data_IF_053922901237
#
_entry.id   IF_053922901237
#
_cell.length_a   1.000
_cell.length_b   1.000
_cell.length_c   1.000
_cell.angle_alpha   90.00
_cell.angle_beta   90.00
_cell.angle_gamma   90.00
#
_symmetry.space_group_name_H-M   'P 1'
#
loop_
_entity.id
_entity.type
_entity.pdbx_description
1 polymer ?
#
# COMPACT_ATOMS: atom_id res chain seq x y z
N UNK A 1 -26.72 2.74 74.25
CA UNK A 1 -25.66 4.08 73.45
C UNK A 1 -26.69 4.78 72.78
N UNK A 2 -26.18 6.00 72.47
CA UNK A 2 -27.32 7.11 72.29
C UNK A 2 -26.84 7.28 70.19
N UNK A 3 -27.73 7.52 69.64
CA UNK A 3 -27.81 7.75 68.04
C UNK A 3 -26.56 8.31 67.41
N UNK A 4 -26.37 9.57 68.42
CA UNK A 4 -24.97 10.47 68.08
C UNK A 4 -23.55 9.23 67.73
N UNK A 5 -24.20 8.25 68.80
CA UNK A 5 -22.47 7.40 68.81
C UNK A 5 -22.50 6.58 67.46
N UNK A 6 -23.36 6.27 67.12
CA UNK A 6 -23.53 5.35 65.92
C UNK A 6 -23.01 6.20 64.38
N UNK A 7 -23.73 7.65 64.71
CA UNK A 7 -22.98 8.73 63.48
C UNK A 7 -21.64 8.98 63.31
N UNK A 8 -21.59 8.91 64.45
CA UNK A 8 -19.52 9.57 63.98
C UNK A 8 -18.96 7.91 63.98
N UNK A 9 -19.36 7.12 64.65
CA UNK A 9 -18.48 5.79 63.73
C UNK A 9 -18.28 5.30 62.88
N UNK A 10 -19.68 5.70 61.91
CA UNK A 10 -19.73 5.69 60.31
C UNK A 10 -19.08 6.90 59.73
N UNK A 11 -19.09 8.60 60.50
CA UNK A 11 -18.36 8.76 59.57
C UNK A 11 -16.93 8.85 59.75
N UNK A 12 -16.40 8.19 60.73
CA UNK A 12 -15.15 7.97 61.07
C UNK A 12 -14.53 6.96 60.34
N UNK A 13 -15.35 5.76 60.28
CA UNK A 13 -15.25 4.44 58.90
C UNK A 13 -15.22 4.69 57.54
N UNK A 14 -15.91 5.51 57.11
CA UNK A 14 -16.48 6.50 55.72
C UNK A 14 -14.96 7.24 55.04
N UNK A 15 -14.63 8.02 56.43
CA UNK A 15 -12.78 9.04 56.14
C UNK A 15 -11.56 8.32 55.85
N UNK A 16 -11.82 6.99 56.73
CA UNK A 16 -10.77 5.35 56.86
C UNK A 16 -11.11 5.32 55.16
N UNK A 17 -12.23 4.87 55.10
CA UNK A 17 -11.91 4.09 53.85
C UNK A 17 -11.68 5.04 52.45
N UNK A 18 -11.82 6.38 52.57
CA UNK A 18 -11.73 7.21 51.92
C UNK A 18 -10.16 7.46 51.75
N UNK A 19 -9.35 7.63 52.97
CA UNK A 19 -7.72 7.47 53.03
C UNK A 19 -7.26 6.51 52.86
N UNK A 20 -7.65 5.26 53.06
CA UNK A 20 -7.02 4.15 52.62
C UNK A 20 -7.37 4.15 50.73
N UNK A 21 -8.18 4.40 49.90
CA UNK A 21 -8.29 4.40 48.13
C UNK A 21 -7.73 5.42 48.28
N UNK A 22 -7.32 6.60 48.72
CA UNK A 22 -6.92 7.75 47.82
C UNK A 22 -4.99 7.47 48.32
N UNK A 23 -4.76 6.82 49.66
CA UNK A 23 -3.16 6.47 49.58
C UNK A 23 -3.19 5.10 48.46
N UNK A 24 -3.87 4.26 48.55
CA UNK A 24 -3.29 3.66 47.19
C UNK A 24 -3.40 4.29 45.88
N UNK A 25 -4.17 4.65 45.44
CA UNK A 25 -3.94 5.40 44.21
C UNK A 25 -2.79 6.64 44.28
N UNK A 26 -2.94 7.34 44.87
CA UNK A 26 -1.37 8.15 45.11
C UNK A 26 -0.24 6.84 45.30
N UNK A 27 -0.34 6.27 45.93
CA UNK A 27 1.18 4.82 45.53
C UNK A 27 1.41 4.87 44.15
N UNK A 28 -0.13 4.55 43.40
CA UNK A 28 -0.18 3.93 41.91
C UNK A 28 0.35 4.64 40.74
N UNK A 29 -0.48 5.86 41.22
CA UNK A 29 -0.11 7.14 40.19
C UNK A 29 1.59 7.79 40.71
N UNK A 30 2.23 7.40 41.61
CA UNK A 30 3.71 7.48 42.24
C UNK A 30 4.84 6.65 41.35
N UNK A 31 3.94 5.19 41.06
CA UNK A 31 4.66 4.39 40.41
C UNK A 31 4.69 4.28 39.19
N UNK A 32 3.50 4.93 38.62
CA UNK A 32 3.15 4.99 37.02
C UNK A 32 4.00 5.97 36.73
N UNK A 33 4.01 7.07 37.53
CA UNK A 33 4.84 8.25 37.25
C UNK A 33 6.32 8.41 37.18
N UNK A 34 7.07 7.31 38.17
CA UNK A 34 8.50 6.61 38.14
C UNK A 34 8.59 5.88 36.78
N UNK A 35 7.85 4.83 36.05
CA UNK A 35 7.88 4.20 35.05
C UNK A 35 8.13 5.21 34.43
N UNK A 36 6.62 6.19 33.74
CA UNK A 36 7.12 7.08 32.70
C UNK A 36 8.25 7.91 32.38
N UNK A 37 9.15 7.86 33.43
CA UNK A 37 10.14 8.91 33.74
C UNK A 37 11.20 7.96 33.20
N UNK A 38 11.29 6.47 33.58
CA UNK A 38 12.32 5.68 33.20
C UNK A 38 12.14 5.54 31.79
N UNK A 39 11.09 5.53 30.90
CA UNK A 39 10.59 5.20 29.96
C UNK A 39 11.05 6.63 28.81
N UNK A 40 10.70 7.49 29.36
CA UNK A 40 11.46 8.92 28.98
C UNK A 40 12.94 9.15 28.71
N UNK A 41 13.60 8.63 30.19
CA UNK A 41 15.06 8.17 29.94
C UNK A 41 15.56 7.26 29.05
N UNK A 42 15.04 6.40 28.68
CA UNK A 42 15.28 4.96 27.94
C UNK A 42 14.81 5.13 26.60
N UNK A 43 13.88 6.50 26.40
CA UNK A 43 13.05 6.46 24.57
C UNK A 43 14.40 7.74 24.34
N UNK A 44 15.59 9.17 25.96
CA UNK A 44 15.84 9.67 25.23
C UNK A 44 17.66 9.09 24.67
N UNK A 45 17.99 8.00 25.60
CA UNK A 45 19.04 7.57 25.42
C UNK A 45 19.16 6.22 24.07
N UNK A 46 17.98 5.94 23.74
CA UNK A 46 18.00 5.51 22.30
C UNK A 46 17.76 6.28 21.50
N UNK A 47 17.15 7.58 21.25
CA UNK A 47 17.52 8.68 20.62
C UNK A 47 19.59 9.19 20.23
N UNK A 48 19.61 9.53 21.75
CA UNK A 48 21.20 10.00 21.53
C UNK A 48 22.27 8.73 20.73
N UNK A 49 21.55 7.51 21.21
CA UNK A 49 22.12 6.30 20.65
C UNK A 49 22.13 6.11 18.98
N UNK A 50 20.71 6.64 18.71
CA UNK A 50 20.61 6.76 17.07
C UNK A 50 21.49 7.55 16.63
N UNK A 51 21.20 8.77 17.02
CA UNK A 51 22.10 9.89 16.68
C UNK A 51 23.31 9.82 16.63
N UNK A 52 24.13 8.94 17.58
CA UNK A 52 25.27 8.51 17.50
C UNK A 52 25.90 7.30 16.41
N UNK A 53 24.70 6.43 16.21
CA UNK A 53 25.21 5.51 15.44
C UNK A 53 25.03 6.38 13.73
N UNK A 54 23.78 7.09 13.69
CA UNK A 54 23.68 8.13 12.13
C UNK A 54 24.97 8.90 12.16
N UNK A 55 25.72 9.40 13.36
CA UNK A 55 27.11 9.97 13.25
C UNK A 55 27.90 9.08 12.91
N UNK A 56 28.25 7.78 13.33
CA UNK A 56 28.97 6.97 12.98
C UNK A 56 28.61 6.20 11.36
N UNK A 57 27.66 5.51 11.19
CA UNK A 57 26.99 5.51 9.65
C UNK A 57 27.25 6.69 8.83
N UNK A 58 27.53 8.00 8.91
CA UNK A 58 27.70 8.76 7.89
C UNK A 58 28.26 8.31 7.10
N UNK A 59 27.78 7.42 6.04
CA UNK A 59 28.47 6.98 4.79
C UNK A 59 29.35 8.49 4.20
N UNK A 60 30.49 8.62 4.04
CA UNK A 60 31.47 9.87 3.13
C UNK A 60 30.43 9.47 1.94
N UNK A 61 29.59 10.30 1.90
CA UNK A 61 28.98 11.46 1.04
C UNK A 61 30.63 11.83 0.55
N UNK A 62 30.84 11.25 -0.37
CA UNK A 62 31.76 12.46 -1.18
C UNK A 62 30.40 13.29 -1.81
N UNK A 63 30.62 14.46 -1.88
CA UNK A 63 29.97 15.75 -2.15
C UNK A 63 30.25 15.39 -3.55
N UNK A 64 29.31 14.75 -4.07
CA UNK A 64 29.33 14.58 -5.91
C UNK A 64 29.44 16.33 -6.07
N UNK A 65 30.07 16.72 -6.74
CA UNK A 65 30.84 17.79 -7.08
C UNK A 65 29.77 18.62 -7.28
N UNK A 66 29.52 20.02 -6.59
CA UNK A 66 28.24 20.86 -6.78
C UNK A 66 27.97 21.42 -8.44
N UNK A 67 27.39 20.47 -9.11
CA UNK A 67 27.14 20.60 -10.32
C UNK A 67 26.35 21.53 -10.34
N UNK A 68 27.37 23.11 -11.01
CA UNK A 68 27.02 24.05 -11.33
C UNK A 68 25.97 24.07 -12.75
N UNK A 69 25.65 24.93 -13.17
CA UNK A 69 24.22 25.34 -14.20
C UNK A 69 24.51 24.83 -15.66
N UNK A 70 26.09 24.28 -15.89
CA UNK A 70 26.77 23.62 -17.06
C UNK A 70 25.81 22.62 -17.56
N UNK A 71 25.32 21.66 -16.62
CA UNK A 71 24.46 20.41 -17.05
C UNK A 71 23.29 20.02 -17.86
N UNK A 72 22.60 20.98 -17.33
CA UNK A 72 20.65 21.04 -17.94
C UNK A 72 19.95 20.06 -17.29
N UNK A 73 20.54 19.75 -15.92
CA UNK A 73 19.87 19.21 -14.48
C UNK A 73 18.70 20.33 -13.81
N UNK A 74 17.43 20.57 -14.51
CA UNK A 74 17.01 21.49 -13.47
C UNK A 74 16.84 21.48 -12.21
N UNK A 75 17.09 21.78 -10.96
CA UNK A 75 17.11 21.66 -9.53
C UNK A 75 15.68 22.73 -9.78
N UNK A 76 14.45 21.81 -9.49
CA UNK A 76 13.40 21.68 -9.30
C UNK A 76 13.57 22.42 -7.82
N UNK A 77 13.35 23.47 -6.57
CA UNK A 77 13.54 24.04 -5.30
C UNK A 77 12.46 22.92 -4.75
N UNK A 78 13.02 22.63 -3.56
CA UNK A 78 12.09 21.84 -2.15
C UNK A 78 10.76 22.37 -2.38
N UNK A 79 9.98 21.51 -2.84
CA UNK A 79 8.49 22.02 -2.58
C UNK A 79 7.47 20.77 -1.58
N UNK A 80 6.18 21.29 -1.00
CA UNK A 80 5.47 20.38 -0.59
C UNK A 80 4.65 19.92 -1.83
N UNK A 81 4.92 19.95 -2.41
CA UNK A 81 3.73 19.10 -3.72
C UNK A 81 4.66 17.53 -4.40
N UNK A 82 4.07 16.55 -3.72
CA UNK A 82 4.82 15.66 -4.09
C UNK A 82 3.67 14.88 -5.34
N UNK A 83 2.66 15.63 -5.31
CA UNK A 83 2.02 14.91 -6.83
C UNK A 83 3.30 14.95 -7.96
N UNK A 84 3.85 16.30 -8.25
CA UNK A 84 4.54 16.39 -9.31
C UNK A 84 5.81 15.66 -9.80
N UNK A 85 5.98 14.43 -8.87
CA UNK A 85 7.17 13.01 -9.06
C UNK A 85 6.02 11.52 -9.63
N UNK A 86 4.93 11.69 -9.00
CA UNK A 86 4.47 10.43 -9.15
C UNK A 86 3.80 10.22 -10.45
N UNK A 87 4.18 9.20 -11.03
CA UNK A 87 3.62 8.63 -12.64
C UNK A 87 3.21 7.34 -12.38
N UNK A 88 3.28 6.84 -11.40
CA UNK A 88 1.75 5.56 -11.29
C UNK A 88 1.38 5.66 -10.31
N UNK A 89 -0.11 5.64 -10.13
CA UNK A 89 -1.26 5.22 -9.07
C UNK A 89 -1.29 3.57 -8.64
N UNK A 90 -0.57 3.38 -7.60
CA UNK A 90 0.15 2.25 -6.35
C UNK A 90 -0.76 1.82 -5.71
N UNK A 91 -2.24 2.43 -5.62
CA UNK A 91 -2.79 2.59 -5.11
C UNK A 91 -4.55 1.21 -4.99
N UNK A 92 -4.76 1.51 -6.38
CA UNK A 92 -5.52 0.85 -6.96
C UNK A 92 -5.22 -0.73 -7.33
N UNK A 93 -6.66 -1.77 -7.06
CA UNK A 93 -5.95 -2.92 -7.79
C UNK A 93 -5.17 -3.02 -9.02
N UNK A 94 -5.61 -2.72 -9.84
CA UNK A 94 -4.84 -2.42 -11.26
C UNK A 94 -4.52 -1.04 -10.98
N UNK A 95 -2.74 -0.85 -11.19
CA UNK A 95 -2.13 0.51 -11.22
C UNK A 95 -2.33 0.93 -12.63
N UNK A 96 -2.37 2.01 -12.54
CA UNK A 96 -2.70 3.07 -13.83
C UNK A 96 -1.43 3.91 -13.84
N UNK A 97 -0.65 4.57 -15.10
CA UNK A 97 0.22 5.62 -15.09
C UNK A 97 -0.86 6.66 -14.73
N UNK A 98 -0.50 8.13 -13.82
CA UNK A 98 -1.55 8.99 -14.03
C UNK A 98 -0.74 10.48 -14.51
N UNK A 99 -1.38 11.39 -14.74
CA UNK A 99 -0.98 12.83 -15.26
C UNK A 99 -1.59 13.63 -14.47
N UNK A 100 -1.41 14.79 -14.20
CA UNK A 100 -1.67 15.93 -13.53
C UNK A 100 -2.48 17.17 -15.01
N UNK A 101 -3.78 17.28 -14.13
CA UNK A 101 -4.20 18.01 -14.29
C UNK A 101 -4.64 19.05 -13.53
N UNK A 102 -4.15 20.37 -14.04
CA UNK A 102 -4.51 21.70 -12.70
C UNK A 102 -5.44 23.12 -13.52
N UNK A 103 -6.23 23.20 -12.41
CA UNK A 103 -7.07 24.07 -13.09
C UNK A 103 -6.77 25.40 -12.63
N UNK A 104 -7.49 26.41 -13.55
CA UNK A 104 -6.81 28.02 -13.09
C UNK A 104 -7.50 28.29 -11.27
N UNK A 105 -8.08 27.63 -10.58
CA UNK A 105 -8.31 27.64 -9.52
C UNK A 105 -7.41 27.36 -8.90
N UNK A 106 -6.46 27.05 -9.08
CA UNK A 106 -5.24 26.20 -8.41
C UNK A 106 -5.98 24.65 -8.23
N UNK A 107 -6.50 23.94 -8.48
CA UNK A 107 -7.16 22.69 -8.30
C UNK A 107 -6.33 21.63 -9.19
N UNK A 108 -6.33 20.60 -8.31
CA UNK A 108 -5.28 19.90 -9.03
C UNK A 108 -5.75 18.12 -8.52
N UNK A 109 -5.77 16.97 -9.90
CA UNK A 109 -6.18 15.75 -10.38
C UNK A 109 -5.58 15.24 -10.48
N UNK A 110 -5.33 13.73 -10.17
CA UNK A 110 -4.63 12.76 -10.72
C UNK A 110 -5.08 12.16 -11.94
N UNK A 111 -5.37 11.71 -13.45
CA UNK A 111 -6.15 11.43 -14.20
C UNK A 111 -5.21 10.25 -14.92
N UNK A 112 -6.31 8.78 -14.86
CA UNK A 112 -5.37 7.96 -14.97
C UNK A 112 -5.19 7.44 -16.63
N UNK A 113 -3.87 7.03 -17.41
CA UNK A 113 -3.95 6.83 -18.96
C UNK A 113 -5.17 5.80 -19.66
N UNK A 114 -6.02 5.28 -18.53
CA UNK A 114 -7.44 4.81 -19.12
C UNK A 114 -8.40 5.96 -18.97
N UNK A 115 -8.08 7.18 -18.92
CA UNK A 115 -9.14 8.53 -18.98
C UNK A 115 -8.44 8.84 -20.25
N UNK A 116 -9.41 9.46 -21.37
CA UNK A 116 -9.10 10.50 -22.10
C UNK A 116 -8.48 12.13 -21.59
N UNK A 117 -7.59 12.23 -21.48
CA UNK A 117 -7.36 13.97 -20.76
C UNK A 117 -8.05 15.09 -21.33
N UNK A 118 -8.53 15.75 -20.65
CA UNK A 118 -9.13 16.92 -20.87
C UNK A 118 -8.26 17.98 -22.41
N UNK A 119 -8.60 18.91 -22.94
CA UNK A 119 -8.16 19.64 -23.87
C UNK A 119 -7.62 20.97 -22.58
N UNK A 120 -6.73 21.76 -22.93
CA UNK A 120 -5.97 23.15 -22.58
C UNK A 120 -7.17 24.06 -22.22
N UNK A 121 -7.84 24.34 -21.11
CA UNK A 121 -8.90 25.66 -21.79
C UNK A 121 -10.45 24.88 -21.46
N UNK A 122 -10.42 23.61 -21.73
CA UNK A 122 -11.95 23.07 -21.55
C UNK A 122 -12.30 22.58 -20.03
N UNK A 123 -13.78 23.55 -20.38
CA UNK A 123 -14.64 23.34 -18.87
C UNK A 123 -14.77 21.74 -18.26
N UNK A 124 -14.16 20.95 -17.03
CA UNK A 124 -14.57 19.70 -16.88
C UNK A 124 -15.36 20.11 -15.39
N UNK A 125 -16.61 19.58 -15.70
CA UNK A 125 -17.11 19.57 -13.67
C UNK A 125 -15.65 17.91 -13.09
N UNK A 126 -15.98 18.80 -12.06
CA UNK A 126 -15.34 17.81 -10.43
C UNK A 126 -16.03 18.28 -9.69
N UNK A 127 -15.58 17.16 -8.81
CA UNK A 127 -16.60 16.74 -7.53
C UNK A 127 -15.64 17.49 -6.08
N UNK A 128 -16.21 18.51 -5.01
CA UNK A 128 -15.42 18.87 -4.33
C UNK A 128 -16.10 18.27 -2.58
N UNK A 129 -15.65 17.37 -2.06
CA UNK A 129 -16.52 17.37 -0.90
C UNK A 129 -16.25 18.27 0.29
N UNK A 130 -17.13 18.75 0.82
CA UNK A 130 -17.24 19.86 1.71
C UNK A 130 -17.91 19.78 2.83
N UNK A 131 -17.76 20.35 3.72
CA UNK A 131 -18.25 20.13 4.86
C UNK A 131 -19.85 21.16 5.07
N UNK A 132 -21.18 20.44 4.91
CA UNK A 132 -21.96 21.47 5.25
C UNK A 132 -23.00 20.68 6.49
N UNK A 133 -23.23 21.84 7.14
CA UNK A 133 -24.33 21.56 8.20
C UNK A 133 -23.69 19.67 9.39
N UNK A 134 -22.45 19.84 9.16
CA UNK A 134 -21.87 18.98 9.80
C UNK A 134 -21.75 17.40 9.15
N UNK A 135 -22.38 17.82 7.86
CA UNK A 135 -22.29 16.21 6.91
C UNK A 135 -21.25 16.89 5.86
N UNK A 136 -20.37 15.95 5.07
CA UNK A 136 -19.60 16.09 4.08
C UNK A 136 -20.90 15.08 2.26
N UNK A 137 -20.45 16.68 1.98
CA UNK A 137 -21.71 16.68 0.62
C UNK A 137 -20.71 16.63 -0.27
N UNK A 138 -21.14 16.09 -1.79
CA UNK A 138 -20.75 16.22 -3.06
C UNK A 138 -20.72 17.43 -3.92
N UNK A 139 -19.63 18.66 -3.56
CA UNK A 139 -20.17 19.53 -4.41
C UNK A 139 -19.85 19.52 -6.39
N UNK A 140 -20.42 19.67 -7.16
CA UNK A 140 -19.87 19.38 -8.04
C UNK A 140 -19.52 20.85 -8.90
N UNK A 141 -18.42 21.34 -9.26
CA UNK A 141 -17.52 22.90 -9.55
C UNK A 141 -17.18 22.60 -10.96
N UNK A 142 -18.02 23.43 -11.45
CA UNK A 142 -16.85 23.66 -13.18
C UNK A 142 -15.44 24.51 -12.99
N UNK A 143 -14.94 23.31 -13.53
CA UNK A 143 -13.39 24.21 -13.80
C UNK A 143 -12.83 24.19 -15.63
N UNK A 144 -12.19 25.32 -15.22
CA UNK A 144 -11.42 25.23 -16.67
C UNK A 144 -10.11 24.35 -16.67
N UNK A 145 -9.50 24.09 -17.30
CA UNK A 145 -8.20 23.63 -17.18
C UNK A 145 -7.24 24.29 -17.73
N UNK A 146 -5.97 24.29 -16.74
CA UNK A 146 -4.93 25.32 -17.19
C UNK A 146 -3.68 24.82 -17.62
N UNK A 147 -3.56 23.56 -17.28
CA UNK A 147 -2.18 23.18 -17.68
C UNK A 147 -2.34 21.90 -17.25
N UNK A 148 -1.26 20.86 -18.37
CA UNK A 148 -1.54 19.15 -17.67
C UNK A 148 -0.04 18.93 -17.68
N UNK A 149 -0.10 18.32 -16.68
CA UNK A 149 1.67 17.54 -16.77
C UNK A 149 1.94 15.77 -17.13
N UNK A 150 1.66 15.32 -17.87
CA UNK A 150 1.88 13.99 -18.06
C UNK A 150 2.76 13.05 -17.28
N UNK A 151 2.28 11.93 -17.25
CA UNK A 151 3.08 10.87 -16.41
C UNK A 151 4.37 11.03 -17.21
N UNK A 152 4.99 11.13 -17.97
CA UNK A 152 6.32 10.87 -18.83
C UNK A 152 7.11 12.21 -18.02
N UNK A 153 6.27 13.38 -18.23
CA UNK A 153 7.12 14.58 -17.61
C UNK A 153 7.23 14.44 -15.82
N UNK A 154 6.45 13.81 -14.94
CA UNK A 154 7.00 13.42 -13.95
C UNK A 154 7.53 12.30 -13.57
N UNK A 155 7.57 11.60 -14.53
CA UNK A 155 8.30 10.42 -14.47
C UNK A 155 10.11 11.31 -14.48
N UNK A 156 10.24 12.19 -15.77
CA UNK A 156 11.61 12.88 -16.03
C UNK A 156 11.90 13.58 -14.63
N UNK A 157 10.85 14.40 -14.49
CA UNK A 157 11.04 14.93 -12.85
C UNK A 157 11.67 14.13 -11.97
N UNK A 158 11.21 12.98 -11.66
CA UNK A 158 11.72 12.15 -10.66
C UNK A 158 13.21 11.71 -11.01
N UNK A 159 13.15 11.38 -12.35
CA UNK A 159 14.68 11.01 -12.87
C UNK A 159 15.67 11.96 -12.60
N UNK A 160 15.39 12.94 -12.86
CA UNK A 160 16.69 14.19 -12.50
C UNK A 160 16.75 14.08 -10.90
N UNK A 161 16.35 14.06 -10.29
CA UNK A 161 16.36 13.67 -8.70
C UNK A 161 17.41 12.36 -8.57
N UNK A 162 17.50 11.33 -9.38
CA UNK A 162 18.31 10.38 -9.17
C UNK A 162 19.65 10.53 -10.41
N UNK A 163 19.37 11.17 -11.41
CA UNK A 163 20.69 12.04 -11.85
C UNK A 163 21.39 12.77 -11.43
N UNK A 164 21.02 12.85 -9.89
CA UNK A 164 22.47 13.95 -8.95
C UNK A 164 23.27 12.88 -8.85
N UNK A 165 22.60 11.81 -8.59
CA UNK A 165 24.37 10.51 -8.14
C UNK A 165 24.38 9.22 -8.83
N UNK A 166 23.26 8.76 -9.99
CA UNK A 166 23.04 7.84 -10.97
C UNK A 166 23.00 8.06 -12.53
N UNK A 167 24.08 7.16 -13.44
CA UNK A 167 23.96 7.42 -14.63
C UNK A 167 22.73 6.57 -15.79
N UNK A 168 22.47 7.60 -16.70
CA UNK A 168 21.47 7.24 -17.25
C UNK A 168 20.99 5.99 -17.31
N UNK A 169 21.77 5.25 -17.87
CA UNK A 169 21.41 3.63 -18.33
C UNK A 169 21.12 3.14 -16.93
N UNK A 170 21.30 3.35 -15.94
CA UNK A 170 21.02 2.38 -14.55
C UNK A 170 19.40 3.01 -14.04
N UNK A 171 19.41 4.57 -14.38
CA UNK A 171 18.01 4.85 -14.06
C UNK A 171 17.47 4.05 -15.03
N UNK A 172 17.56 4.40 -16.39
CA UNK A 172 16.28 3.98 -17.71
C UNK A 172 16.00 2.77 -16.87
N UNK A 173 16.90 1.67 -16.56
CA UNK A 173 16.72 0.39 -16.44
C UNK A 173 16.07 -0.04 -14.92
N UNK A 174 16.71 0.82 -13.57
CA UNK A 174 15.56 1.09 -12.50
C UNK A 174 14.57 1.28 -12.81
N UNK A 175 13.42 2.11 -13.78
CA UNK A 175 12.43 2.18 -14.27
C UNK A 175 11.77 1.18 -15.20
N UNK A 176 12.61 0.64 -16.35
CA UNK A 176 12.19 -0.36 -16.77
C UNK A 176 11.85 -1.93 -16.10
N UNK A 177 12.31 -1.84 -15.24
CA UNK A 177 12.55 -3.10 -14.07
C UNK A 177 11.30 -3.09 -12.92
N UNK A 178 11.09 -1.93 -12.80
CA UNK A 178 9.55 -1.30 -12.11
C UNK A 178 8.31 -1.24 -12.87
N UNK A 179 7.95 -0.98 -13.96
CA UNK A 179 7.27 -1.14 -15.07
C UNK A 179 6.85 -2.02 -15.14
N UNK A 180 7.74 -3.13 -15.46
CA UNK A 180 7.71 -4.46 -15.84
C UNK A 180 6.81 -5.12 -14.70
N UNK A 181 7.21 -4.81 -13.37
CA UNK A 181 7.02 -5.53 -12.25
C UNK A 181 5.45 -5.14 -12.04
N UNK A 182 5.18 -3.72 -12.30
CA UNK A 182 4.01 -3.16 -11.67
C UNK A 182 3.14 -4.12 -13.21
N UNK A 183 3.08 -4.32 -14.53
CA UNK A 183 2.72 -4.58 -15.34
C UNK A 183 2.09 -6.02 -15.38
N UNK A 184 3.46 -7.08 -14.63
CA UNK A 184 3.49 -8.46 -14.36
C UNK A 184 1.96 -8.40 -13.13
N UNK A 185 2.41 -7.97 -12.29
CA UNK A 185 1.33 -7.72 -10.96
C UNK A 185 -0.26 -7.49 -11.50
N UNK A 186 -0.16 -6.60 -12.58
CA UNK A 186 -1.62 -6.17 -13.00
C UNK A 186 -2.02 -7.23 -13.35
N UNK A 187 -1.78 -7.82 -14.69
CA UNK A 187 -2.21 -8.29 -15.62
C UNK A 187 -1.95 -10.00 -15.62
N UNK A 188 -1.23 -10.38 -14.69
CA UNK A 188 -0.83 -11.93 -13.94
C UNK A 188 -2.32 -12.69 -12.92
N UNK A 189 -2.29 -11.30 -11.92
CA UNK A 189 -3.45 -11.53 -10.82
C UNK A 189 -4.06 -10.56 -10.83
N UNK A 190 -4.03 -8.56 -10.75
CA UNK A 190 -5.05 -8.08 -10.46
C UNK A 190 -5.87 -7.89 -11.46
N UNK A 191 -5.90 -7.98 -12.71
CA UNK A 191 -7.02 -8.05 -13.29
C UNK A 191 -8.19 -9.59 -13.80
N UNK A 192 -7.18 -10.70 -13.08
CA UNK A 192 -8.06 -11.72 -13.46
C UNK A 192 -8.88 -11.86 -11.91
N UNK A 193 -8.15 -11.34 -10.81
CA UNK A 193 -8.72 -11.55 -9.71
C UNK A 193 -10.39 -10.77 -9.35
N UNK A 194 -9.79 -9.42 -10.28
CA UNK A 194 -10.42 -8.51 -10.13
C UNK A 194 -11.75 -8.80 -11.13
N UNK A 195 -11.82 -9.76 -12.05
CA UNK A 195 -12.71 -10.29 -12.92
C UNK A 195 -13.50 -11.53 -12.30
N UNK A 196 -12.66 -12.45 -11.48
CA UNK A 196 -13.00 -13.67 -10.71
C UNK A 196 -14.08 -12.66 -10.00
N UNK A 197 -13.68 -11.63 -9.02
CA UNK A 197 -15.05 -11.38 -8.23
C UNK A 197 -15.93 -10.55 -8.54
N UNK A 198 -15.90 -10.24 -9.67
CA UNK A 198 -16.81 -9.32 -10.90
C UNK A 198 -17.95 -10.03 -10.77
N UNK A 199 -17.79 -11.93 -11.47
CA UNK A 199 -18.33 -12.78 -11.63
C UNK A 199 -19.37 -12.97 -10.85
N UNK A 200 -18.68 -13.17 -9.65
CA UNK A 200 -19.16 -14.08 -8.34
C UNK A 200 -20.63 -12.98 -7.80
N UNK A 201 -19.92 -11.67 -8.10
CA UNK A 201 -21.25 -10.67 -8.09
C UNK A 201 -22.34 -10.91 -8.94
N UNK A 202 -21.97 -10.45 -10.02
CA UNK A 202 -23.22 -10.81 -11.39
C UNK A 202 -24.13 -12.60 -11.35
N UNK A 203 -23.08 -13.32 -10.81
CA UNK A 203 -23.89 -14.61 -10.56
C UNK A 203 -24.75 -14.70 -9.26
N UNK A 204 -24.70 -13.33 -8.72
CA UNK A 204 -25.23 -13.68 -7.38
C UNK A 204 -24.76 -14.86 -6.11
N UNK A 205 -23.55 -14.60 -6.45
CA UNK A 205 -22.60 -15.88 -5.12
C UNK A 205 -22.21 -15.03 -4.06
N UNK A 206 -21.77 -13.49 -4.97
CA UNK A 206 -21.49 -12.77 -3.58
C UNK A 206 -22.43 -11.36 -3.47
N UNK A 207 -22.63 -10.83 -2.38
CA UNK A 207 -23.91 -9.52 -1.88
C UNK A 207 -22.51 -8.54 -2.14
N UNK A 208 -23.07 -7.40 -3.07
CA UNK A 208 -22.41 -6.12 -3.39
C UNK A 208 -22.03 -5.48 -2.15
N UNK A 209 -23.27 -5.48 -1.23
CA UNK A 209 -23.51 -4.62 -0.09
C UNK A 209 -23.05 -5.37 0.99
N UNK A 210 -22.56 -6.59 0.81
CA UNK A 210 -21.78 -7.76 2.16
C UNK A 210 -20.37 -7.71 1.84
N UNK A 211 -19.51 -6.67 2.23
CA UNK A 211 -18.41 -7.12 2.20
C UNK A 211 -17.51 -7.95 3.17
N UNK A 212 -16.75 -9.02 3.32
CA UNK A 212 -16.22 -9.54 3.77
C UNK A 212 -17.34 -10.87 4.55
N UNK A 213 -18.35 -11.31 3.63
CA UNK A 213 -19.37 -12.28 4.56
C UNK A 213 -18.59 -13.78 3.52
N UNK A 214 -17.46 -13.74 2.67
CA UNK A 214 -17.06 -14.77 2.10
C UNK A 214 -15.23 -14.97 2.63
N UNK A 215 -15.25 -16.07 2.75
CA UNK A 215 -13.33 -15.95 2.82
C UNK A 215 -12.50 -15.14 1.78
N UNK A 216 -13.24 -15.73 -0.03
CA UNK A 216 -12.97 -14.79 -1.28
C UNK A 216 -12.62 -13.66 -1.01
N UNK A 217 -13.49 -12.53 -0.30
CA UNK A 217 -13.38 -11.55 -0.02
C UNK A 217 -12.33 -10.97 1.30
N UNK A 218 -12.30 -11.44 1.91
CA UNK A 218 -10.86 -11.32 2.73
C UNK A 218 -9.41 -11.58 1.70
N UNK A 219 -9.44 -12.16 1.36
CA UNK A 219 -8.42 -13.08 0.26
C UNK A 219 -7.95 -11.96 -0.86
N UNK A 220 -9.32 -11.66 -1.29
CA UNK A 220 -9.37 -10.53 -1.95
C UNK A 220 -8.50 -9.18 -1.67
N UNK A 221 -8.56 -8.72 -0.56
CA UNK A 221 -8.48 -7.94 0.18
C UNK A 221 -6.78 -7.63 1.07
N UNK A 222 -6.04 -8.77 0.69
CA UNK A 222 -4.89 -9.09 1.38
C UNK A 222 -3.99 -8.97 -0.22
N UNK A 223 -4.92 -9.46 -1.27
CA UNK A 223 -3.92 -9.36 -2.68
C UNK A 223 -3.53 -7.99 -3.42
N UNK A 224 -4.93 -7.02 -2.60
CA UNK A 224 -4.79 -5.92 -3.06
C UNK A 224 -3.98 -4.75 -2.47
N UNK A 225 -4.23 -4.61 -1.29
CA UNK A 225 -4.09 -3.00 -0.15
C UNK A 225 -2.78 -3.58 0.20
N UNK A 226 -2.71 -5.04 0.53
CA UNK A 226 -1.24 -5.37 1.43
C UNK A 226 -0.45 -5.65 0.35
N UNK A 227 -0.12 -6.88 -0.04
CA UNK A 227 0.99 -7.48 -0.66
C UNK A 227 0.83 -7.38 -2.17
N UNK A 228 0.60 -7.10 -2.86
CA UNK A 228 0.27 -6.08 -4.18
C UNK A 228 0.39 -4.65 -4.25
N UNK A 229 0.09 -3.64 -3.22
CA UNK A 229 0.57 -2.43 -3.00
C UNK A 229 2.48 -3.25 -2.58
N UNK A 230 2.42 -3.79 -1.58
CA UNK A 230 4.12 -3.86 -1.11
C UNK A 230 5.00 -4.24 -2.03
N UNK A 231 4.92 -4.87 -3.04
CA UNK A 231 5.53 -5.69 -3.85
C UNK A 231 5.38 -4.50 -4.96
N UNK A 232 4.87 -3.40 -5.49
CA UNK A 232 4.85 -2.15 -6.30
C UNK A 232 5.39 -1.18 -5.50
N UNK A 233 5.40 -1.01 -4.60
CA UNK A 233 6.19 0.08 -3.81
C UNK A 233 7.48 0.10 -3.47
N UNK A 234 7.87 -1.84 -3.01
CA UNK A 234 9.36 -2.15 -2.86
C UNK A 234 10.16 -1.85 -4.36
N UNK A 235 9.59 -2.32 -5.21
CA UNK A 235 10.04 -1.90 -6.86
C UNK A 235 10.12 -0.52 -6.88
N UNK A 236 9.07 0.09 -6.60
CA UNK A 236 9.58 1.95 -6.82
C UNK A 236 10.67 2.34 -6.03
N UNK A 237 11.40 1.62 -4.86
CA UNK A 237 12.02 2.01 -4.18
C UNK A 237 13.61 1.19 -3.89
N UNK A 238 13.65 0.03 -4.64
CA UNK A 238 14.52 -0.32 -4.92
C UNK A 238 14.88 -1.45 -3.92
N UNK A 239 13.38 -2.02 -2.97
CA UNK A 239 13.53 -2.64 -2.04
C UNK A 239 13.41 -4.06 -2.05
N UNK A 240 14.13 -5.40 -3.11
CA UNK A 240 14.61 -6.24 -3.50
C UNK A 240 13.62 -7.48 -2.73
N UNK A 241 14.15 -6.95 -1.27
CA UNK A 241 13.08 -8.55 -0.31
C UNK A 241 11.44 -8.15 -0.58
N UNK A 242 10.98 -6.80 -0.33
CA UNK A 242 9.32 -5.75 -0.18
C UNK A 242 9.31 -6.48 -1.68
N UNK A 243 9.92 -6.52 -2.47
CA UNK A 243 9.35 -7.04 -3.89
C UNK A 243 8.77 -8.36 -4.40
N UNK A 244 9.69 -9.08 -3.37
CA UNK A 244 9.81 -10.63 -3.62
C UNK A 244 9.28 -11.24 -2.89
N UNK A 245 9.87 -11.41 -1.69
CA UNK A 245 9.62 -12.26 -0.50
C UNK A 245 8.42 -11.46 0.48
N UNK A 246 8.52 -10.51 0.57
CA UNK A 246 6.81 -10.04 1.38
C UNK A 246 6.37 -9.12 0.05
N UNK A 247 6.61 -9.52 -0.95
CA UNK A 247 5.84 -9.13 -2.35
C UNK A 247 4.74 -10.05 -2.85
N UNK A 248 5.63 -10.49 -4.04
CA UNK A 248 5.61 -11.25 -5.19
C UNK A 248 5.32 -12.51 -4.80
N UNK A 249 6.02 -13.14 -3.51
CA UNK A 249 5.76 -14.56 -3.18
C UNK A 249 4.55 -14.66 -2.33
N UNK A 250 3.93 -13.51 -1.52
CA UNK A 250 3.01 -13.46 -0.90
C UNK A 250 1.68 -13.79 -2.07
N UNK A 251 1.63 -12.61 -3.22
CA UNK A 251 0.62 -12.34 -3.53
C UNK A 251 0.29 -13.87 -4.38
N UNK A 252 1.59 -14.49 -4.91
CA UNK A 252 1.25 -15.93 -5.69
C UNK A 252 0.62 -16.54 -4.87
N UNK A 253 1.48 -16.76 -3.55
CA UNK A 253 1.16 -17.87 -2.20
C UNK A 253 -0.90 -17.59 -2.63
N UNK A 254 -1.21 -16.54 -2.15
CA UNK A 254 -2.74 -16.41 -1.49
C UNK A 254 -3.16 -16.05 -2.95
N UNK A 255 -2.87 -16.48 -4.35
CA UNK A 255 -3.49 -16.10 -5.38
C UNK A 255 -3.65 -17.90 -6.01
N UNK A 256 -3.03 -18.83 -5.69
CA UNK A 256 -2.74 -19.89 -5.90
C UNK A 256 -3.61 -20.80 -5.27
N UNK A 257 -2.82 -20.44 -4.03
CA UNK A 257 -3.31 -21.57 -2.67
C UNK A 257 -4.77 -20.65 -2.21
N UNK A 258 -5.20 -19.71 -2.01
CA UNK A 258 -5.87 -19.73 -1.05
C UNK A 258 -7.55 -19.11 -2.02
N UNK A 259 -7.10 -17.97 -2.66
CA UNK A 259 -7.91 -17.58 -3.71
C UNK A 259 -8.88 -18.36 -4.67
N UNK A 260 -7.81 -18.72 -5.56
CA UNK A 260 -8.83 -19.54 -6.58
C UNK A 260 -9.32 -21.14 -6.05
N UNK A 261 -9.08 -21.93 -4.91
CA UNK A 261 -10.07 -22.38 -4.09
C UNK A 261 -11.01 -22.50 -3.43
N UNK A 262 -11.09 -20.65 -2.76
CA UNK A 262 -11.77 -20.18 -2.12
C UNK A 262 -12.73 -19.54 -2.98
N UNK A 263 -13.16 -19.27 -4.64
CA UNK A 263 -13.33 -18.51 -5.76
C UNK A 263 -14.79 -19.97 -5.80
N UNK A 264 -13.81 -21.49 -5.50
CA UNK A 264 -14.59 -22.54 -5.95
C UNK A 264 -15.79 -22.90 -5.13
N UNK A 265 -15.35 -22.52 -3.31
CA UNK A 265 -15.91 -22.53 -2.52
C UNK A 265 -16.80 -22.03 -2.10
N UNK A 266 -16.75 -20.71 -2.08
CA UNK A 266 -18.07 -19.47 -2.47
C UNK A 266 -18.77 -19.99 -3.72
N UNK A 267 -18.48 -19.99 -4.89
CA UNK A 267 -19.53 -21.15 -6.02
C UNK A 267 -20.10 -21.80 -5.57
N UNK A 268 -19.83 -23.38 -4.78
CA UNK A 268 -20.33 -24.06 -4.05
C UNK A 268 -21.55 -23.79 -3.06
N UNK A 269 -21.26 -22.97 -2.85
CA UNK A 269 -22.28 -22.69 -1.45
C UNK A 269 -23.13 -22.06 -2.07
N UNK A 270 -23.61 -21.94 -3.49
CA UNK A 270 -24.60 -21.62 -4.12
C UNK A 270 -25.14 -22.25 -4.79
N UNK A 271 -24.82 -22.99 -5.56
CA UNK A 271 -24.94 -24.48 -6.46
C UNK A 271 -23.83 -25.19 -7.18
N UNK A 272 -24.23 -25.97 -7.28
CA UNK A 272 -23.55 -27.46 -7.72
C UNK A 272 -23.13 -26.72 -9.28
N UNK A 273 -24.05 -26.02 -9.93
CA UNK A 273 -24.13 -25.45 -11.34
C UNK A 273 -23.30 -24.49 -11.33
N UNK A 274 -22.73 -23.20 -10.37
CA UNK A 274 -22.04 -22.33 -10.72
C UNK A 274 -20.79 -22.74 -10.01
N UNK A 275 -20.19 -23.97 -8.86
CA UNK A 275 -19.57 -24.98 -8.75
C UNK A 275 -18.60 -24.76 -10.14
N UNK A 276 -19.55 -25.94 -11.51
CA UNK A 276 -18.71 -26.38 -12.20
C UNK A 276 -18.41 -25.37 -13.15
N UNK A 277 -18.92 -23.78 -13.81
CA UNK A 277 -18.92 -22.78 -13.89
C UNK A 277 -17.28 -22.24 -13.17
N UNK A 278 -17.04 -22.42 -12.31
CA UNK A 278 -15.85 -21.87 -11.83
C UNK A 278 -14.79 -22.84 -11.89
N UNK A 279 -15.06 -24.25 -11.98
CA UNK A 279 -13.83 -25.05 -11.88
C UNK A 279 -13.44 -25.17 -13.36
N UNK A 280 -14.61 -25.05 -14.07
CA UNK A 280 -13.65 -24.99 -15.54
C UNK A 280 -13.25 -23.66 -16.23
N UNK A 281 -13.75 -22.34 -15.41
CA UNK A 281 -13.05 -20.82 -15.27
C UNK A 281 -11.25 -20.90 -15.12
N UNK A 282 -11.24 -21.58 -13.98
CA UNK A 282 -10.12 -22.20 -13.01
C UNK A 282 -9.19 -22.45 -14.30
N UNK A 283 -9.66 -23.60 -14.67
CA UNK A 283 -9.13 -24.84 -15.27
C UNK A 283 -8.13 -23.68 -16.74
N UNK A 284 -9.35 -23.61 -17.37
CA UNK A 284 -8.79 -22.77 -18.73
C UNK A 284 -8.06 -21.40 -18.19
N UNK A 285 -8.16 -21.12 -16.92
CA UNK A 285 -6.65 -20.25 -16.29
C UNK A 285 -5.83 -20.63 -16.56
N UNK A 286 -5.48 -22.14 -16.08
CA UNK A 286 -4.26 -22.76 -15.70
C UNK A 286 -3.77 -23.12 -17.05
N UNK A 287 -4.51 -22.75 -18.26
CA UNK A 287 -3.68 -23.32 -19.31
C UNK A 287 -3.22 -22.37 -20.01
N UNK A 288 -3.01 -21.22 -19.92
CA UNK A 288 -2.49 -19.82 -20.14
C UNK A 288 -0.81 -19.80 -19.85
N UNK A 289 -0.26 -19.34 -20.77
CA UNK A 289 1.63 -19.57 -20.92
C UNK A 289 2.29 -19.06 -19.42
N UNK A 290 1.78 -18.13 -18.76
CA UNK A 290 1.98 -17.80 -17.54
C UNK A 290 1.74 -18.15 -16.67
N UNK A 291 1.04 -19.91 -16.55
CA UNK A 291 0.49 -20.17 -15.54
C UNK A 291 1.27 -22.09 -15.80
N UNK A 292 1.68 -22.46 -16.94
CA UNK A 292 2.50 -23.93 -17.41
C UNK A 292 3.42 -24.14 -16.42
N UNK A 293 4.13 -22.95 -15.26
CA UNK A 293 4.44 -23.88 -14.43
C UNK A 293 4.08 -24.76 -13.11
N UNK A 294 2.57 -24.78 -13.39
CA UNK A 294 1.73 -25.43 -12.55
C UNK A 294 1.28 -26.89 -13.25
N UNK A 295 1.81 -26.98 -14.50
CA UNK A 295 1.57 -28.56 -14.99
C UNK A 295 2.85 -29.68 -14.49
N UNK A 296 2.39 -30.50 -14.47
CA UNK A 296 3.37 -31.71 -13.98
C UNK A 296 4.68 -31.58 -15.11
N UNK A 297 5.80 -31.34 -14.46
CA UNK A 297 7.00 -31.26 -15.97
C UNK A 297 7.06 -32.96 -15.79
N UNK A 298 7.24 -33.34 -17.13
CA UNK A 298 7.91 -34.50 -17.76
C UNK A 298 9.37 -34.73 -16.67
N UNK A 299 9.59 -35.95 -16.85
CA UNK A 299 11.17 -36.38 -16.04
C UNK A 299 11.89 -35.75 -16.64
N UNK A 300 11.98 -35.77 -17.79
CA UNK A 300 12.85 -35.12 -17.99
C UNK A 300 13.00 -33.46 -18.19
N UNK A 301 12.34 -32.80 -17.68
CA UNK A 301 11.97 -31.30 -17.68
C UNK A 301 12.27 -31.02 -16.27
N UNK A 302 12.27 -31.98 -14.87
CA UNK A 302 12.71 -32.37 -13.55
C UNK A 302 14.14 -32.18 -13.83
N UNK A 303 14.54 -33.43 -14.82
CA UNK A 303 15.77 -33.50 -14.70
C UNK A 303 16.74 -32.42 -15.00
N UNK A 304 16.08 -31.47 -15.94
CA UNK A 304 17.27 -30.29 -16.53
C UNK A 304 17.13 -29.53 -15.24
N UNK A 305 15.80 -29.10 -14.96
CA UNK A 305 15.86 -28.38 -14.11
C UNK A 305 17.12 -28.90 -12.65
N UNK A 306 16.56 -30.07 -11.92
CA UNK A 306 17.82 -30.42 -11.08
C UNK A 306 18.92 -30.24 -11.51
N UNK A 307 19.60 -30.41 -13.10
CA UNK A 307 20.80 -30.00 -13.48
C UNK A 307 21.37 -28.84 -13.48
N UNK A 308 20.05 -27.61 -13.77
CA UNK A 308 20.56 -26.47 -13.89
C UNK A 308 20.20 -25.89 -12.90
N UNK A 309 19.39 -26.56 -11.50
CA UNK A 309 20.09 -26.13 -10.39
C UNK A 309 21.51 -26.16 -9.85
N UNK A 310 21.74 -27.66 -9.88
CA UNK A 310 23.22 -28.22 -9.42
C UNK A 310 24.32 -27.06 -10.08
N UNK A 311 24.68 -27.13 -11.45
CA UNK A 311 25.76 -26.36 -12.38
C UNK A 311 25.55 -24.66 -11.86
N UNK A 312 24.22 -24.41 -10.92
CA UNK A 312 24.57 -23.00 -10.98
C UNK A 312 24.53 -22.49 -9.15
N UNK A 313 24.65 -23.62 -8.29
CA UNK A 313 24.71 -23.49 -7.11
C UNK A 313 25.76 -24.38 -6.28
N UNK A 314 26.49 -25.33 -7.32
CA UNK A 314 27.54 -26.24 -6.68
C UNK A 314 28.75 -26.25 -7.54
#
# INVERSE_FOLDING_TARGET
>A
MSKKMKIRQRVYFFLWIGLLVFGTGCTELSEVRKENQVLTEKSSQLQQEREGQVKQYQLKEKPSPVKTTANGVCKEASSHEVGKHISWTLRPIVSNRISLVIYEDGHKEDYPDTQELPDIGEEVQTVDMVLQDEKLVNKVVSRHVSKIVTWQERREKMKDVCRNCHNEVHINNSYKQFDNLVLLYNEKFAKPVQAMMKDLIEDGVLNPNGPFEHEVQWIYWKLWPYEGRRTRLGASMMGPDYTHWHGMYEVAQHYYIDFLPAVIQAASEKSNEIKVKYEQKIDRLRTQEEHLWMKVFSEEGVERLRATYKDHYN
#
